data_IF_772826766494
#
_entry.id   IF_772826766494
#
_cell.length_a   1.000
_cell.length_b   1.000
_cell.length_c   1.000
_cell.angle_alpha   90.00
_cell.angle_beta   90.00
_cell.angle_gamma   90.00
#
_symmetry.space_group_name_H-M   'P 1'
#
loop_
_entity.id
_entity.type
_entity.pdbx_description
1 polymer ?
#
# COMPACT_ATOMS: atom_id res chain seq x y z
N UNK A 1 21.67 -9.16 -39.95
CA UNK A 1 21.95 -8.70 -38.62
C UNK A 1 21.48 -7.46 -38.09
N UNK A 2 21.88 -6.70 -38.86
CA UNK A 2 21.38 -5.53 -38.10
C UNK A 2 19.93 -4.99 -38.19
N UNK A 3 19.17 -4.88 -39.29
CA UNK A 3 17.68 -5.29 -39.25
C UNK A 3 16.73 -6.27 -38.27
N UNK A 4 17.72 -7.17 -37.99
CA UNK A 4 16.55 -8.35 -37.03
C UNK A 4 17.17 -7.43 -35.57
N UNK A 5 18.23 -7.19 -35.36
CA UNK A 5 18.26 -6.46 -34.24
C UNK A 5 17.64 -5.00 -33.60
N UNK A 6 17.33 -4.43 -34.90
CA UNK A 6 16.52 -3.12 -34.76
C UNK A 6 14.84 -3.76 -34.59
N UNK A 7 14.36 -4.83 -35.44
CA UNK A 7 13.04 -5.32 -35.18
C UNK A 7 13.00 -5.38 -34.01
N UNK A 8 14.13 -6.80 -32.85
CA UNK A 8 13.78 -7.44 -31.46
C UNK A 8 13.66 -6.20 -30.60
N UNK A 9 14.91 -5.12 -31.04
CA UNK A 9 14.53 -3.38 -30.28
C UNK A 9 13.34 -3.00 -30.13
N UNK A 10 12.76 -3.08 -31.22
CA UNK A 10 10.95 -2.48 -31.31
C UNK A 10 10.08 -3.18 -30.83
N UNK A 11 9.92 -4.20 -31.22
CA UNK A 11 9.00 -5.62 -30.35
C UNK A 11 9.59 -5.21 -28.80
N UNK A 12 10.63 -5.25 -28.22
CA UNK A 12 10.76 -4.93 -26.60
C UNK A 12 10.69 -3.82 -26.14
N UNK A 13 10.60 -2.46 -26.62
CA UNK A 13 9.72 -1.57 -26.80
C UNK A 13 8.13 -1.62 -26.41
N UNK A 14 7.47 -2.13 -27.50
CA UNK A 14 6.13 -2.15 -27.64
C UNK A 14 5.57 -3.43 -26.57
N UNK A 15 6.78 -4.40 -26.15
CA UNK A 15 6.22 -5.20 -25.07
C UNK A 15 6.16 -4.79 -23.85
N UNK A 16 7.33 -3.70 -23.35
CA UNK A 16 7.34 -3.02 -21.90
C UNK A 16 6.72 -2.08 -21.82
N UNK A 17 5.28 -3.01 -21.71
CA UNK A 17 3.98 -2.22 -20.41
C UNK A 17 4.48 -1.62 -19.52
N UNK A 18 4.06 -0.78 -18.76
CA UNK A 18 3.70 -0.53 -17.47
C UNK A 18 3.94 -1.84 -16.36
N UNK A 19 4.59 -2.22 -16.04
CA UNK A 19 4.24 -3.05 -14.83
C UNK A 19 3.55 -1.97 -13.91
N UNK A 20 2.52 -2.93 -13.77
CA UNK A 20 1.66 -2.27 -13.08
C UNK A 20 1.84 -2.33 -11.67
N UNK A 21 3.05 -1.37 -10.86
CA UNK A 21 2.85 -1.93 -9.36
C UNK A 21 1.65 -1.62 -8.78
N UNK A 22 1.67 -2.37 -8.25
CA UNK A 22 0.24 -2.19 -7.26
C UNK A 22 0.75 -1.33 -6.56
N UNK A 23 -0.57 -0.45 -5.93
CA UNK A 23 -0.49 0.75 -5.23
C UNK A 23 0.09 0.14 -3.62
N UNK A 24 1.39 1.24 -3.43
CA UNK A 24 2.23 0.27 -2.35
C UNK A 24 1.21 1.08 -1.28
N UNK A 25 0.43 1.74 -0.90
CA UNK A 25 -0.75 1.67 -0.10
C UNK A 25 -1.86 0.32 0.46
N UNK A 26 -1.50 -0.25 -0.41
CA UNK A 26 -2.82 -2.20 -0.35
C UNK A 26 -1.76 -2.88 0.64
N UNK A 27 -2.13 -3.17 1.55
CA UNK A 27 -1.38 -3.96 2.24
C UNK A 27 -1.70 -3.96 4.15
N UNK A 28 -1.01 -4.84 4.80
CA UNK A 28 -1.59 -4.86 6.41
C UNK A 28 -0.03 -4.14 6.90
N UNK A 29 -0.79 -2.86 7.62
CA UNK A 29 0.01 -1.50 8.31
C UNK A 29 0.40 -1.76 10.08
N UNK A 30 1.38 -1.64 11.02
CA UNK A 30 1.48 -1.59 11.70
C UNK A 30 1.73 -0.14 12.72
N UNK A 31 0.69 -0.18 13.40
CA UNK A 31 0.76 1.80 13.66
C UNK A 31 2.21 1.98 14.45
N UNK A 32 2.87 2.71 13.83
CA UNK A 32 4.21 3.19 15.14
C UNK A 32 3.88 4.57 15.90
N UNK A 33 3.60 4.02 17.23
CA UNK A 33 3.19 5.26 18.21
C UNK A 33 3.94 6.04 18.79
N UNK A 34 5.95 5.58 18.51
CA UNK A 34 6.96 6.07 18.91
C UNK A 34 6.96 7.17 17.90
N UNK A 35 6.31 7.40 16.55
CA UNK A 35 6.27 8.37 15.38
C UNK A 35 4.91 9.03 15.10
N UNK A 36 4.14 8.25 15.85
CA UNK A 36 2.94 9.25 15.92
C UNK A 36 2.61 10.32 16.47
N UNK A 37 1.51 11.12 16.33
CA UNK A 37 0.89 12.19 17.32
C UNK A 37 -0.59 11.65 17.16
N UNK A 38 -1.25 12.28 18.73
CA UNK A 38 -2.40 11.70 18.97
C UNK A 38 -2.90 13.33 19.46
N UNK A 39 -3.86 13.53 18.46
CA UNK A 39 -5.32 14.56 19.60
C UNK A 39 -5.31 14.45 21.02
N UNK A 40 -5.12 15.32 22.03
CA UNK A 40 -5.60 14.97 23.64
C UNK A 40 -6.72 13.92 23.65
N UNK A 41 -6.45 12.83 24.15
CA UNK A 41 -7.59 11.90 24.58
C UNK A 41 -8.26 10.84 23.36
N UNK A 42 -7.28 10.96 22.69
CA UNK A 42 -7.35 10.16 21.47
C UNK A 42 -5.90 8.98 21.04
N UNK A 43 -5.19 8.78 22.51
CA UNK A 43 -3.74 8.25 22.11
C UNK A 43 -4.25 6.99 21.72
N UNK A 44 -3.52 5.90 21.01
CA UNK A 44 -3.48 4.99 20.69
C UNK A 44 -2.33 4.15 21.41
N UNK A 45 -2.32 3.01 21.50
CA UNK A 45 -1.10 2.12 22.12
C UNK A 45 -0.94 0.98 21.16
N UNK A 46 -1.82 0.38 20.31
CA UNK A 46 -1.26 -0.12 19.09
C UNK A 46 -1.99 -0.24 17.98
N UNK A 47 -1.90 -0.42 16.48
CA UNK A 47 -3.00 -0.67 16.01
C UNK A 47 -2.30 -1.08 14.39
N UNK A 48 -3.51 -2.03 13.91
CA UNK A 48 -2.90 -2.20 12.52
C UNK A 48 -4.43 -2.16 11.68
N UNK A 49 -3.92 -1.98 10.65
CA UNK A 49 -4.76 -1.59 9.54
C UNK A 49 -4.14 -2.44 8.10
N UNK A 50 -5.51 -2.80 7.48
CA UNK A 50 -5.74 -3.20 6.32
C UNK A 50 -6.09 -2.75 5.19
N UNK A 51 -5.48 -2.60 4.37
CA UNK A 51 -6.24 -1.73 3.11
C UNK A 51 -6.10 -2.57 1.88
N UNK A 52 -7.19 -3.04 1.48
CA UNK A 52 -7.27 -3.66 0.38
C UNK A 52 -8.02 -3.03 -0.96
N UNK A 53 -7.25 -3.34 -1.83
CA UNK A 53 -8.81 -2.74 -3.20
C UNK A 53 -8.93 -4.05 -4.02
N UNK A 54 -9.92 -3.60 -4.60
CA UNK A 54 -10.82 -5.16 -5.36
C UNK A 54 -11.75 -3.89 -6.48
N UNK A 55 -11.50 -4.37 -7.85
CA UNK A 55 -12.15 -3.64 -8.68
C UNK A 55 -12.55 -2.28 -8.65
N UNK A 56 -11.26 -1.37 -8.08
CA UNK A 56 -10.92 0.12 -8.17
C UNK A 56 -11.67 0.53 -6.71
N UNK A 57 -12.47 -0.53 -5.87
CA UNK A 57 -13.11 0.13 -4.68
C UNK A 57 -12.08 -0.63 -3.61
N UNK A 58 -11.55 0.74 -2.36
CA UNK A 58 -10.52 0.30 -1.29
C UNK A 58 -11.57 0.22 -0.30
N UNK A 59 -10.97 -0.76 0.51
CA UNK A 59 -11.59 -0.83 2.03
C UNK A 59 -10.37 -0.81 2.45
N UNK A 60 -10.68 -0.55 4.39
CA UNK A 60 -10.39 -0.84 5.27
C UNK A 60 -11.04 -1.51 6.68
N UNK A 61 -9.90 -2.41 6.98
CA UNK A 61 -10.61 -2.91 8.20
C UNK A 61 -9.27 -2.60 8.97
N UNK A 62 -9.83 -2.02 10.41
CA UNK A 62 -8.44 -1.66 11.34
C UNK A 62 -8.63 -2.57 12.54
N UNK A 63 -8.17 -2.48 13.62
CA UNK A 63 -7.71 -2.19 14.65
C UNK A 63 -7.24 -1.51 15.44
N UNK A 64 -7.82 -0.63 16.52
CA UNK A 64 -6.89 -0.20 17.18
C UNK A 64 -7.13 0.01 19.01
N UNK A 65 -6.08 -0.06 19.97
CA UNK A 65 -6.32 -0.03 20.72
C UNK A 65 -5.97 1.33 21.76
N UNK A 66 -7.43 1.92 22.36
CA UNK A 66 -7.01 3.38 23.12
C UNK A 66 -5.82 3.14 24.01
N UNK A 67 -5.49 4.27 24.98
CA UNK A 67 -4.51 4.35 26.12
C UNK A 67 -5.24 3.49 27.31
N UNK A 68 -6.79 3.50 27.28
CA UNK A 68 -7.45 2.72 28.39
C UNK A 68 -7.65 1.45 28.00
N UNK A 69 -6.73 0.77 26.65
CA UNK A 69 -7.05 -0.31 26.90
C UNK A 69 -8.16 -1.10 25.89
N UNK A 70 -8.93 -0.10 25.50
CA UNK A 70 -10.17 -0.58 25.08
C UNK A 70 -9.94 -0.39 23.47
N UNK A 71 -10.53 -1.33 22.52
CA UNK A 71 -10.67 -1.17 21.18
C UNK A 71 -11.47 0.27 20.72
N UNK A 72 -11.08 0.64 19.53
CA UNK A 72 -11.44 1.56 19.03
C UNK A 72 -12.05 1.86 17.26
#
# INVERSE_FOLDING_TARGET
MKKSLSLIMLAAVLFAGPALAADPIIGMWKLNVAKSKFSPGAELTAGIRLYTEANGTFTLEQKLTGKDGKER
#
